data_IF_849171130761
#
_entry.id   IF_849171130761
#
_cell.length_a   1.000
_cell.length_b   1.000
_cell.length_c   1.000
_cell.angle_alpha   90.00
_cell.angle_beta   90.00
_cell.angle_gamma   90.00
#
_symmetry.space_group_name_H-M   'P 1'
#
loop_
_entity.id
_entity.type
_entity.pdbx_description
1 polymer ?
#
# COMPACT_ATOMS: atom_id res chain seq x y z
N UNK A 1 -9.53 -16.04 6.03
CA UNK A 1 -9.47 -14.69 6.37
C UNK A 1 -8.91 -14.33 4.62
N UNK A 2 -9.48 -13.56 3.82
CA UNK A 2 -9.63 -12.99 2.69
C UNK A 2 -8.09 -11.87 2.72
N UNK A 3 -7.12 -12.82 1.42
CA UNK A 3 -5.92 -12.19 1.36
C UNK A 3 -5.94 -11.63 0.07
N UNK A 4 -5.55 -10.32 -0.22
CA UNK A 4 -5.31 -9.37 -1.29
C UNK A 4 -4.14 -9.54 -1.80
N UNK A 5 -2.97 -9.50 -2.65
CA UNK A 5 -1.74 -9.33 -3.18
C UNK A 5 -1.76 -8.86 -4.56
N UNK A 6 -0.96 -7.61 -4.24
CA UNK A 6 -0.92 -6.61 -5.57
C UNK A 6 0.66 -6.61 -5.80
N UNK A 7 1.09 -6.64 -6.92
CA UNK A 7 2.41 -7.06 -7.68
C UNK A 7 2.36 -5.47 -7.81
N UNK A 8 3.52 -4.62 -7.77
CA UNK A 8 3.49 -3.59 -8.09
C UNK A 8 4.85 -3.34 -8.68
N UNK A 9 4.95 -3.04 -9.90
CA UNK A 9 5.77 -2.55 -11.16
C UNK A 9 6.36 -0.52 -10.82
N UNK A 10 6.90 -0.16 -10.56
CA UNK A 10 7.19 1.22 -9.83
C UNK A 10 7.82 1.78 -11.08
N UNK A 11 8.11 1.15 -12.32
CA UNK A 11 8.55 1.74 -13.40
C UNK A 11 10.09 2.04 -13.12
N UNK A 12 10.66 3.20 -13.64
CA UNK A 12 11.98 2.89 -14.01
C UNK A 12 13.19 2.66 -13.17
N UNK A 13 12.66 2.86 -11.37
CA UNK A 13 13.49 2.35 -10.28
C UNK A 13 13.61 0.37 -10.15
N UNK A 14 12.66 0.31 -11.01
CA UNK A 14 12.94 -1.05 -11.14
C UNK A 14 12.84 -1.77 -9.90
N UNK A 15 12.63 -1.58 -8.81
CA UNK A 15 12.19 -2.15 -7.50
C UNK A 15 11.08 -2.63 -7.01
N UNK A 16 10.64 -3.71 -7.53
CA UNK A 16 9.36 -4.45 -7.16
C UNK A 16 9.05 -5.02 -6.45
N UNK A 17 7.71 -4.87 -6.07
CA UNK A 17 7.56 -5.31 -5.05
C UNK A 17 6.29 -6.01 -4.66
N UNK A 18 5.63 -7.24 -3.62
CA UNK A 18 4.66 -7.33 -3.33
C UNK A 18 3.69 -6.71 -1.84
N UNK A 19 2.64 -5.80 -2.46
CA UNK A 19 1.76 -5.60 -1.26
C UNK A 19 0.61 -6.51 -0.91
N UNK A 20 0.57 -6.91 0.44
CA UNK A 20 -0.12 -8.19 0.97
C UNK A 20 -0.78 -7.26 2.10
N UNK A 21 -2.06 -7.36 1.83
CA UNK A 21 -3.74 -7.32 2.55
C UNK A 21 -4.43 -8.47 2.58
N UNK A 22 -4.36 -8.77 4.66
CA UNK A 22 -4.85 -9.66 5.25
C UNK A 22 -5.98 -8.78 5.93
N UNK A 23 -7.41 -9.02 5.55
CA UNK A 23 -8.30 -9.09 6.92
C UNK A 23 -8.29 -9.75 8.12
N UNK A 24 -7.58 -8.82 8.77
CA UNK A 24 -7.83 -9.18 10.48
C UNK A 24 -8.94 -9.80 11.22
N UNK A 25 -9.93 -8.00 11.26
CA UNK A 25 -11.00 -8.24 11.21
C UNK A 25 -12.63 -7.40 10.35
N UNK A 26 -13.54 -7.22 11.04
CA UNK A 26 -14.26 -6.25 10.05
C UNK A 26 -14.08 -4.98 9.84
N UNK A 27 -12.93 -4.40 10.47
CA UNK A 27 -12.61 -3.02 10.11
C UNK A 27 -11.03 -3.07 9.95
N UNK A 28 -10.55 -3.92 10.51
CA UNK A 28 -8.61 -3.80 9.99
C UNK A 28 -8.27 -4.94 9.32
N UNK A 29 -6.99 -4.71 8.36
CA UNK A 29 -5.92 -5.49 7.80
C UNK A 29 -4.71 -5.18 7.87
N UNK A 30 -4.29 -6.45 8.24
CA UNK A 30 -2.77 -6.18 8.30
C UNK A 30 -1.83 -6.07 7.14
N UNK A 31 -0.69 -5.47 7.26
CA UNK A 31 0.06 -4.99 6.35
C UNK A 31 1.21 -6.10 5.42
N UNK A 32 1.56 -6.48 4.78
CA UNK A 32 3.00 -6.81 4.78
C UNK A 32 3.72 -5.77 3.15
N UNK A 33 4.64 -5.82 2.90
CA UNK A 33 5.47 -5.71 1.59
C UNK A 33 6.30 -6.47 1.55
N UNK A 34 7.23 -7.25 0.96
CA UNK A 34 7.70 -8.12 0.33
C UNK A 34 8.65 -8.30 -1.08
N UNK A 35 9.82 -8.94 -0.70
CA UNK A 35 10.65 -8.69 -2.60
C UNK A 35 11.01 -7.01 -2.82
N UNK A 36 11.00 -5.92 -2.00
CA UNK A 36 11.17 -4.59 -2.34
C UNK A 36 12.73 -4.62 -2.18
N UNK A 37 13.54 -4.05 -3.16
CA UNK A 37 14.97 -4.19 -2.95
C UNK A 37 15.04 -2.42 -2.38
N UNK A 38 13.95 -1.80 -2.63
CA UNK A 38 13.63 -0.15 -2.02
C UNK A 38 14.08 -0.41 -0.50
N UNK A 39 14.99 0.48 -0.23
CA UNK A 39 15.15 0.69 1.29
C UNK A 39 13.87 1.97 2.15
N UNK A 40 13.84 2.80 1.54
CA UNK A 40 12.31 3.37 1.86
C UNK A 40 11.49 2.99 1.93
N UNK A 41 10.99 1.50 0.79
CA UNK A 41 9.70 1.00 0.81
C UNK A 41 9.69 0.22 2.01
N UNK A 42 11.15 -0.24 2.24
CA UNK A 42 10.89 -1.56 3.51
C UNK A 42 11.25 -0.60 4.84
N UNK A 43 11.23 0.98 4.81
CA UNK A 43 11.06 1.94 5.92
C UNK A 43 9.48 1.81 6.27
N UNK A 44 9.04 2.29 5.46
CA UNK A 44 7.67 1.87 4.96
C UNK A 44 6.67 1.29 5.70
N UNK A 45 7.01 -0.09 5.14
CA UNK A 45 7.16 -1.91 5.91
C UNK A 45 7.05 -1.92 7.09
N UNK A 46 7.85 -1.36 7.49
CA UNK A 46 8.37 -1.51 9.27
C UNK A 46 7.11 -0.73 9.86
N UNK A 47 6.95 0.59 9.41
CA UNK A 47 5.99 1.51 10.69
C UNK A 47 4.70 1.36 9.81
N UNK A 48 4.34 0.29 9.05
CA UNK A 48 2.64 0.36 8.65
C UNK A 48 2.52 -1.08 8.89
N UNK A 49 2.07 -1.87 10.04
CA UNK A 49 1.76 -3.19 10.10
C UNK A 49 0.23 -3.27 9.90
N UNK A 50 -0.61 -2.36 10.31
CA UNK A 50 -2.42 -2.41 10.66
C UNK A 50 -2.79 -1.29 10.09
N UNK A 51 -3.90 -1.65 9.11
CA UNK A 51 -4.61 -0.15 8.27
C UNK A 51 -5.95 -0.92 8.57
N UNK A 52 -6.65 0.29 9.22
CA UNK A 52 -8.25 0.26 10.00
C UNK A 52 -8.96 1.12 9.02
N UNK A 53 -10.48 0.59 9.38
CA UNK A 53 -11.22 1.15 7.88
C UNK A 53 -11.08 2.87 8.16
N UNK A 54 -11.05 3.16 9.37
CA UNK A 54 -11.14 4.65 9.37
C UNK A 54 -9.56 5.65 8.58
N UNK A 55 -8.88 5.02 8.60
CA UNK A 55 -7.57 5.50 8.14
C UNK A 55 -7.95 5.59 6.52
N UNK A 56 -8.46 4.83 5.68
CA UNK A 56 -8.35 4.68 4.96
C UNK A 56 -9.59 6.26 4.51
N UNK A 57 -10.35 6.38 5.16
CA UNK A 57 -11.67 8.02 4.95
C UNK A 57 -10.80 9.07 5.02
N UNK A 58 -9.87 9.08 5.92
CA UNK A 58 -9.03 10.38 6.48
C UNK A 58 -8.24 10.90 5.24
N UNK A 59 -8.60 12.51 4.84
CA UNK A 59 -7.41 13.20 4.14
C UNK A 59 -6.32 13.10 3.77
N UNK A 60 -5.52 12.97 3.11
CA UNK A 60 -4.27 13.09 2.62
C UNK A 60 -3.20 13.63 4.03
N UNK A 61 -3.33 14.52 4.27
CA UNK A 61 -2.55 15.99 5.15
C UNK A 61 -1.98 14.65 6.66
N UNK A 62 -3.71 14.15 6.82
CA UNK A 62 -4.12 13.09 8.13
C UNK A 62 -3.72 11.86 8.10
N UNK A 63 -3.33 11.06 7.08
CA UNK A 63 -3.31 9.75 6.56
C UNK A 63 -2.30 8.92 7.20
N UNK A 64 -2.78 8.02 7.99
CA UNK A 64 -1.33 7.40 8.16
C UNK A 64 -0.43 6.80 7.17
N UNK A 65 -0.78 6.48 5.60
CA UNK A 65 -0.19 5.59 4.60
C UNK A 65 1.11 7.00 4.78
N UNK A 66 0.27 7.97 4.17
CA UNK A 66 0.93 9.47 3.58
C UNK A 66 2.01 9.85 4.63
N UNK A 67 1.51 10.06 5.51
CA UNK A 67 2.32 10.67 6.55
C UNK A 67 3.65 9.64 7.04
N UNK A 68 3.33 8.49 6.60
CA UNK A 68 4.32 7.11 7.27
C UNK A 68 5.47 7.34 5.86
N UNK A 69 4.81 7.45 4.53
CA UNK A 69 5.40 7.80 3.27
C UNK A 69 6.26 8.41 3.21
N UNK A 70 5.79 10.17 3.67
CA UNK A 70 6.94 10.61 4.08
C UNK A 70 7.44 10.70 4.93
N UNK A 71 7.64 10.25 5.92
CA UNK A 71 8.30 9.54 6.83
C UNK A 71 10.04 8.45 6.96
N UNK A 72 9.28 8.12 6.05
CA UNK A 72 10.35 7.02 4.87
C UNK A 72 11.02 7.60 3.93
N UNK A 73 11.03 8.98 3.74
CA UNK A 73 11.14 9.81 2.33
C UNK A 73 10.90 9.19 0.94
N UNK A 74 9.99 8.09 1.19
CA UNK A 74 9.96 7.76 -0.20
C UNK A 74 9.50 8.69 -1.31
N UNK A 75 9.82 8.13 -2.72
CA UNK A 75 10.24 9.10 -3.74
C UNK A 75 8.51 9.28 -4.42
N UNK A 76 8.23 10.83 -4.13
CA UNK A 76 7.23 11.33 -4.43
C UNK A 76 5.85 10.65 -5.12
N UNK A 77 6.20 10.00 -6.49
CA UNK A 77 4.94 9.31 -7.25
C UNK A 77 5.41 7.90 -6.92
N UNK A 78 5.75 7.07 -6.03
CA UNK A 78 6.15 5.74 -5.71
C UNK A 78 4.71 5.20 -5.81
N UNK A 79 4.37 4.45 -7.11
CA UNK A 79 2.78 3.43 -6.53
C UNK A 79 2.90 2.68 -5.29
N UNK A 80 3.63 2.55 -5.00
CA UNK A 80 3.62 1.72 -3.32
C UNK A 80 2.37 2.07 -2.39
N UNK A 81 2.93 3.46 -2.13
CA UNK A 81 1.53 3.56 -1.12
C UNK A 81 0.34 3.60 -1.30
N UNK A 82 0.30 3.98 -2.74
CA UNK A 82 -1.17 3.87 -3.59
C UNK A 82 -1.94 2.29 -3.57
N UNK A 83 -0.85 1.39 -3.77
CA UNK A 83 -0.89 -0.22 -3.89
C UNK A 83 -1.39 -0.46 -2.45
N UNK A 84 -0.87 -0.01 -1.21
CA UNK A 84 -1.37 -0.23 0.29
C UNK A 84 -2.59 0.43 0.17
N UNK A 85 -3.41 1.53 -0.05
CA UNK A 85 -4.65 1.71 0.35
C UNK A 85 -5.74 0.81 -1.03
N UNK A 86 -5.17 0.96 -1.87
CA UNK A 86 -6.08 -0.30 -3.16
C UNK A 86 -5.90 -1.61 -2.69
N UNK A 87 -5.54 -2.23 -2.09
CA UNK A 87 -5.32 -3.59 -1.42
C UNK A 87 -6.00 -3.79 -0.46
N UNK A 88 -5.91 -3.26 0.50
CA UNK A 88 -6.50 -2.59 1.64
C UNK A 88 -8.27 -2.41 1.98
N UNK A 89 -8.57 -1.43 0.56
CA UNK A 89 -9.93 -1.31 0.32
C UNK A 89 -10.71 -2.48 -0.53
N UNK A 90 -10.28 -3.32 -0.99
CA UNK A 90 -10.43 -4.38 -1.68
C UNK A 90 -10.45 -5.86 -1.06
N UNK A 91 -9.47 -5.60 0.21
CA UNK A 91 -9.39 -6.81 1.45
C UNK A 91 -10.75 -5.98 2.37
N UNK A 92 -11.40 -5.18 2.22
CA UNK A 92 -12.10 -5.21 3.54
C UNK A 92 -13.96 -4.72 2.43
N UNK A 93 -13.41 -5.30 1.25
CA UNK A 93 -15.21 -5.46 0.84
C UNK A 93 -15.38 -4.11 0.15
N UNK A 94 -14.50 -3.11 0.27
CA UNK A 94 -15.00 -1.26 -0.11
C UNK A 94 -15.01 -0.84 -1.41
N UNK A 95 -14.16 -2.05 -2.03
CA UNK A 95 -13.73 -2.21 -3.87
C UNK A 95 -13.78 -3.10 -4.22
N UNK A 96 -13.90 -3.23 -5.43
CA UNK A 96 -14.06 -4.62 -6.59
C UNK A 96 -12.15 -4.49 -6.91
N UNK A 97 -11.61 -5.37 -7.20
CA UNK A 97 -10.40 -5.64 -7.40
C UNK A 97 -10.22 -5.16 -9.08
N UNK A 98 -9.31 -4.46 -9.48
CA UNK A 98 -9.53 -4.38 -11.13
C UNK A 98 -7.81 -3.49 -11.01
N UNK A 99 -6.97 -3.77 -12.07
CA UNK A 99 -5.58 -2.85 -12.40
C UNK A 99 -5.34 -1.98 -12.74
N UNK A 100 -4.99 -0.69 -11.98
CA UNK A 100 -4.53 0.47 -12.09
C UNK A 100 -2.99 0.47 -12.97
N UNK A 101 -2.89 1.49 -13.65
CA UNK A 101 -1.32 1.11 -14.77
C UNK A 101 -1.24 2.98 -15.15
N UNK A 102 0.13 3.20 -15.36
CA UNK A 102 0.45 4.32 -15.40
C UNK A 102 1.08 3.77 -17.05
N UNK A 103 0.95 4.55 -18.12
CA UNK A 103 1.31 4.25 -19.83
C UNK A 103 1.97 5.16 -20.24
N UNK A 104 3.42 4.82 -20.19
CA UNK A 104 3.79 5.84 -21.09
C UNK A 104 3.95 5.10 -22.63
N UNK A 105 3.58 6.29 -23.73
CA UNK A 105 3.37 5.73 -25.06
C UNK A 105 5.01 5.72 -26.19
#
# INVERSE_FOLDING_TARGET
MKKIIVSVNPGICGFSCQVIATRTSRRAVALEIIDSECEMINDLAANITEITLKDLFKPHTGNLIFNATEQAHCHLCCPVPIAIIKSSEVALELALPQDVLIHFE
#
